data_IF_844318572100
#
_entry.id   IF_844318572100
#
_cell.length_a   1.000
_cell.length_b   1.000
_cell.length_c   1.000
_cell.angle_alpha   90.00
_cell.angle_beta   90.00
_cell.angle_gamma   90.00
#
_symmetry.space_group_name_H-M   'P 1'
#
loop_
_entity.id
_entity.type
_entity.pdbx_description
1 polymer ?
#
# COMPACT_ATOMS: atom_id res chain seq x y z
N UNK A 1 -16.43 -25.07 -39.71
CA UNK A 1 -16.14 -23.56 -39.99
C UNK A 1 -16.47 -23.19 -38.58
N UNK A 2 -15.56 -22.99 -37.52
CA UNK A 2 -15.35 -22.79 -35.81
C UNK A 2 -14.64 -21.67 -35.94
N UNK A 3 -14.22 -20.50 -34.85
CA UNK A 3 -13.34 -20.19 -34.88
C UNK A 3 -12.74 -18.76 -35.15
N UNK A 4 -14.14 -17.71 -35.94
CA UNK A 4 -13.83 -16.37 -36.42
C UNK A 4 -14.20 -15.62 -35.34
N UNK A 5 -15.69 -15.38 -35.35
CA UNK A 5 -16.35 -15.13 -34.39
C UNK A 5 -15.58 -14.84 -32.95
N UNK A 6 -15.30 -16.14 -32.37
CA UNK A 6 -14.97 -16.26 -30.76
C UNK A 6 -13.36 -15.89 -30.51
N UNK A 7 -12.53 -15.23 -31.97
CA UNK A 7 -11.35 -14.78 -31.87
C UNK A 7 -11.12 -13.27 -31.52
N UNK A 8 -12.01 -12.58 -32.22
CA UNK A 8 -12.40 -11.46 -32.28
C UNK A 8 -13.09 -11.07 -31.11
N UNK A 9 -14.44 -11.68 -30.57
CA UNK A 9 -14.49 -11.33 -28.88
C UNK A 9 -13.58 -11.17 -28.00
N UNK A 10 -12.37 -12.20 -28.09
CA UNK A 10 -11.15 -12.20 -27.33
C UNK A 10 -10.22 -11.39 -27.55
N UNK A 11 -10.12 -10.50 -28.96
CA UNK A 11 -9.21 -9.87 -29.06
C UNK A 11 -9.78 -8.38 -28.44
N UNK A 12 -10.76 -8.43 -28.57
CA UNK A 12 -11.73 -6.91 -28.47
C UNK A 12 -12.04 -6.75 -26.34
N UNK A 13 -12.28 -7.89 -25.59
CA UNK A 13 -11.95 -8.20 -24.52
C UNK A 13 -10.24 -7.64 -23.94
N UNK A 14 -9.35 -8.27 -25.01
CA UNK A 14 -8.26 -7.98 -24.11
C UNK A 14 -7.86 -6.44 -24.37
N UNK A 15 -8.39 -5.75 -25.40
CA UNK A 15 -7.98 -4.15 -25.56
C UNK A 15 -8.56 -3.24 -25.18
N UNK A 16 -10.17 -3.66 -24.43
CA UNK A 16 -10.71 -2.92 -23.72
C UNK A 16 -10.39 -3.38 -22.04
N UNK A 17 -9.52 -4.38 -21.75
CA UNK A 17 -8.94 -4.18 -20.43
C UNK A 17 -7.41 -3.44 -20.44
N UNK A 18 -6.67 -3.54 -21.58
CA UNK A 18 -5.55 -2.87 -21.95
C UNK A 18 -6.03 -1.52 -21.63
N UNK A 19 -6.92 -0.79 -22.38
CA UNK A 19 -7.98 0.72 -22.05
C UNK A 19 -8.27 0.66 -21.11
N UNK A 20 -8.75 -0.03 -20.11
CA UNK A 20 -9.14 0.26 -18.81
C UNK A 20 -7.43 0.30 -17.79
N UNK A 21 -6.44 -0.57 -18.29
CA UNK A 21 -5.01 -0.38 -17.07
C UNK A 21 -4.82 1.20 -17.42
N UNK A 22 -4.52 1.96 -18.37
CA UNK A 22 -3.83 2.61 -19.54
C UNK A 22 -5.21 3.97 -18.45
N UNK A 23 -5.94 3.52 -18.73
CA UNK A 23 -7.17 5.25 -18.10
C UNK A 23 -6.30 5.27 -16.65
N UNK A 24 -6.47 4.08 -15.74
CA UNK A 24 -6.16 3.68 -15.10
C UNK A 24 -4.98 4.58 -14.41
N UNK A 25 -4.23 3.95 -15.31
CA UNK A 25 -2.95 4.37 -14.89
C UNK A 25 -2.64 6.05 -14.59
N UNK A 26 -3.30 6.55 -15.75
CA UNK A 26 -3.17 8.19 -15.89
C UNK A 26 -4.03 8.88 -14.60
N UNK A 27 -5.11 8.29 -14.14
CA UNK A 27 -5.82 8.77 -13.39
C UNK A 27 -5.09 8.66 -11.93
N UNK A 28 -4.45 7.49 -11.69
CA UNK A 28 -3.49 7.92 -10.10
C UNK A 28 -2.29 8.62 -10.72
N UNK A 29 -1.59 8.20 -11.97
CA UNK A 29 -0.08 9.40 -12.06
C UNK A 29 -0.49 11.23 -12.32
N UNK A 30 -1.49 11.32 -13.12
CA UNK A 30 -2.38 12.87 -12.46
C UNK A 30 -2.84 13.15 -11.84
N UNK A 31 -3.30 12.32 -10.94
CA UNK A 31 -4.29 12.70 -9.61
C UNK A 31 -5.40 13.34 -10.11
N UNK A 32 -6.05 12.67 -11.23
CA UNK A 32 -7.31 13.04 -11.60
C UNK A 32 -8.20 12.47 -10.37
N UNK A 33 -9.02 14.21 -9.86
CA UNK A 33 -10.00 13.60 -8.73
C UNK A 33 -11.30 12.77 -9.67
N UNK A 34 -12.11 12.28 -8.59
CA UNK A 34 -12.99 10.97 -9.30
C UNK A 34 -13.90 11.66 -9.58
N UNK A 35 -14.45 12.85 -9.19
CA UNK A 35 -15.69 14.04 -9.90
C UNK A 35 -15.00 14.15 -11.30
N UNK A 36 -13.93 15.06 -11.48
CA UNK A 36 -13.68 14.98 -12.79
C UNK A 36 -13.61 13.76 -13.98
N UNK A 37 -12.90 12.87 -13.15
CA UNK A 37 -13.43 11.50 -14.50
C UNK A 37 -14.51 11.43 -14.44
N UNK A 38 -15.51 11.43 -13.77
CA UNK A 38 -17.20 11.07 -13.60
C UNK A 38 -17.78 12.06 -14.72
N UNK A 39 -17.36 12.99 -15.00
CA UNK A 39 -17.63 14.47 -15.63
C UNK A 39 -17.36 13.90 -16.81
N UNK A 40 -16.22 13.42 -17.35
CA UNK A 40 -15.62 13.43 -18.89
C UNK A 40 -16.44 11.69 -19.21
N UNK A 41 -16.61 11.09 -18.36
CA UNK A 41 -17.42 9.66 -18.46
C UNK A 41 -18.80 9.90 -19.04
N UNK A 42 -19.74 11.00 -18.57
CA UNK A 42 -20.54 11.64 -18.93
C UNK A 42 -20.56 11.86 -20.10
N UNK A 43 -19.89 12.50 -20.70
CA UNK A 43 -18.86 13.06 -21.94
C UNK A 43 -19.19 11.97 -23.00
N UNK A 44 -18.19 11.52 -22.75
CA UNK A 44 -17.38 10.57 -23.47
C UNK A 44 -17.68 9.24 -23.42
N UNK A 45 -18.31 8.48 -24.51
CA UNK A 45 -18.83 7.72 -24.25
C UNK A 45 -17.84 6.20 -24.56
N UNK A 46 -16.98 6.47 -25.05
CA UNK A 46 -15.43 5.76 -24.79
C UNK A 46 -14.51 5.70 -23.97
N UNK A 47 -14.92 6.32 -22.61
CA UNK A 47 -14.45 6.05 -21.38
C UNK A 47 -14.82 5.03 -20.98
N UNK A 48 -14.32 4.64 -19.92
CA UNK A 48 -15.23 3.27 -19.12
C UNK A 48 -15.74 4.21 -18.05
N UNK A 49 -17.19 3.52 -17.60
CA UNK A 49 -17.73 4.25 -16.21
C UNK A 49 -17.23 4.28 -15.13
N UNK A 50 -17.25 4.97 -14.08
CA UNK A 50 -16.72 5.13 -13.05
C UNK A 50 -16.81 3.97 -12.19
N UNK A 51 -17.85 3.25 -12.12
CA UNK A 51 -17.97 1.74 -11.20
C UNK A 51 -16.66 0.65 -11.94
N UNK A 52 -17.12 0.79 -13.13
CA UNK A 52 -15.56 -0.09 -13.72
C UNK A 52 -13.75 0.51 -13.29
N UNK A 53 -14.03 1.60 -13.64
CA UNK A 53 -12.38 1.76 -12.25
C UNK A 53 -12.57 1.74 -11.02
N UNK A 54 -13.78 1.63 -10.09
CA UNK A 54 -13.58 1.81 -9.04
C UNK A 54 -13.21 -0.04 -8.52
N UNK A 55 -13.92 -1.11 -9.66
CA UNK A 55 -13.79 -2.31 -9.40
C UNK A 55 -12.73 -3.05 -9.91
N UNK A 56 -11.77 -2.17 -10.55
CA UNK A 56 -10.44 -2.63 -11.42
C UNK A 56 -9.57 -1.86 -10.18
N UNK A 57 -9.30 -0.94 -9.66
CA UNK A 57 -8.52 -0.21 -8.60
C UNK A 57 -9.03 -1.24 -7.03
N UNK A 58 -10.11 -1.84 -7.27
CA UNK A 58 -10.15 -2.83 -5.98
C UNK A 58 -9.48 -4.54 -6.37
N UNK A 59 -9.43 -4.36 -7.23
CA UNK A 59 -8.71 -6.00 -7.74
C UNK A 59 -7.29 -5.62 -7.86
N UNK A 60 -7.12 -4.49 -8.12
CA UNK A 60 -5.18 -4.55 -7.91
C UNK A 60 -5.18 -4.55 -6.21
N UNK A 61 -5.66 -3.76 -6.06
CA UNK A 61 -5.47 -3.37 -4.28
C UNK A 61 -5.68 -4.76 -3.62
N UNK A 62 -6.39 -5.74 -4.22
CA UNK A 62 -6.45 -7.12 -3.46
C UNK A 62 -5.35 -7.78 -3.94
N UNK A 63 -4.44 -7.57 -5.36
CA UNK A 63 -3.17 -8.31 -5.60
C UNK A 63 -2.31 -8.14 -4.90
N UNK A 64 -2.24 -6.50 -4.74
CA UNK A 64 -1.10 -6.11 -4.27
C UNK A 64 -1.21 -6.34 -2.81
N UNK A 65 -1.94 -6.36 -2.34
CA UNK A 65 -2.29 -7.32 -0.72
C UNK A 65 -1.18 -7.98 -0.72
N UNK A 66 -1.93 -8.97 -1.60
CA UNK A 66 -1.22 -10.43 -1.60
C UNK A 66 0.16 -10.82 -1.91
N UNK A 67 0.74 -9.62 -2.63
CA UNK A 67 2.30 -9.49 -3.32
C UNK A 67 2.87 -9.26 -2.48
N UNK A 68 2.20 -7.84 -1.52
CA UNK A 68 3.02 -7.08 -0.54
C UNK A 68 2.54 -7.28 0.67
N UNK A 69 3.50 -8.36 1.16
CA UNK A 69 3.21 -8.33 2.86
C UNK A 69 3.79 -7.13 3.41
N UNK A 70 2.46 -6.57 4.15
CA UNK A 70 2.22 -6.32 4.97
C UNK A 70 2.88 -6.64 6.53
N UNK A 71 3.95 -6.38 7.13
CA UNK A 71 4.49 -6.96 8.41
C UNK A 71 3.80 -5.86 10.01
N UNK A 72 3.28 -6.75 10.27
CA UNK A 72 2.27 -6.46 11.51
C UNK A 72 3.66 -6.81 12.88
N UNK A 73 3.66 -5.57 13.60
CA UNK A 73 4.49 -5.79 14.87
C UNK A 73 3.72 -5.34 15.31
N UNK A 74 2.73 -6.24 16.29
CA UNK A 74 2.36 -5.55 17.47
C UNK A 74 3.28 -5.45 18.92
N UNK A 75 3.01 -4.02 18.90
CA UNK A 75 3.90 -3.11 20.73
C UNK A 75 2.87 -3.09 21.33
N UNK A 76 3.01 -4.42 22.41
CA UNK A 76 1.93 -4.56 23.25
C UNK A 76 1.39 -3.48 24.26
N UNK A 77 2.51 -2.27 24.08
CA UNK A 77 2.18 -1.49 25.23
C UNK A 77 3.46 -0.54 25.45
N UNK A 78 2.92 1.03 25.55
CA UNK A 78 3.96 2.49 25.33
C UNK A 78 4.28 2.62 26.63
N UNK A 79 4.87 1.74 27.93
CA UNK A 79 4.80 1.85 29.32
C UNK A 79 6.23 2.25 29.54
N UNK A 80 6.12 3.98 29.98
CA UNK A 80 7.43 4.69 30.22
C UNK A 80 8.83 4.86 29.60
N UNK A 81 8.56 4.56 27.69
CA UNK A 81 9.77 4.50 27.20
C UNK A 81 9.90 2.93 27.00
N UNK A 82 9.23 2.26 27.71
CA UNK A 82 9.87 0.76 27.38
C UNK A 82 8.49 -0.07 26.39
N UNK A 83 9.20 -0.24 24.80
CA UNK A 83 8.33 -1.04 24.03
C UNK A 83 8.56 -2.89 24.55
N UNK A 84 7.06 -3.22 24.90
CA UNK A 84 7.02 -4.73 25.47
C UNK A 84 6.86 -5.47 23.87
N UNK A 85 7.35 -6.31 23.82
CA UNK A 85 7.39 -7.12 22.32
C UNK A 85 6.65 -8.31 22.60
N UNK A 86 5.93 -8.93 21.64
CA UNK A 86 5.55 -10.61 21.71
C UNK A 86 5.12 -10.39 19.90
N UNK A 87 6.06 -11.80 20.44
CA UNK A 87 6.63 -12.57 18.66
C UNK A 87 5.54 -12.50 18.17
N UNK A 88 5.74 -11.59 16.64
CA UNK A 88 4.98 -12.33 15.83
C UNK A 88 5.45 -11.61 13.99
N UNK A 89 6.89 -11.76 14.04
CA UNK A 89 7.06 -11.59 12.77
C UNK A 89 7.33 -12.43 11.91
N UNK A 90 6.36 -12.19 11.06
CA UNK A 90 6.32 -13.29 9.43
C UNK A 90 7.40 -12.27 8.92
N UNK A 91 8.68 -12.89 8.61
CA UNK A 91 9.37 -12.88 7.79
C UNK A 91 10.67 -12.12 7.33
N UNK A 92 10.66 -11.16 8.62
CA UNK A 92 12.16 -10.53 8.74
C UNK A 92 13.34 -10.92 9.87
N UNK A 93 14.37 -11.03 9.49
CA UNK A 93 15.02 -11.60 10.75
C UNK A 93 15.50 -11.00 11.70
N UNK A 94 15.42 -11.51 12.52
CA UNK A 94 15.53 -10.99 14.08
C UNK A 94 16.33 -10.00 14.67
N UNK A 95 17.36 -10.30 13.79
CA UNK A 95 18.15 -8.40 14.19
C UNK A 95 17.80 -7.56 13.00
N UNK A 96 17.23 -7.51 12.48
CA UNK A 96 16.20 -6.72 11.69
C UNK A 96 15.41 -6.07 12.47
N UNK A 97 14.19 -6.98 12.87
CA UNK A 97 13.46 -6.39 13.97
C UNK A 97 13.83 -5.64 15.11
N UNK A 98 14.38 -6.10 15.40
CA UNK A 98 15.43 -5.63 16.97
C UNK A 98 15.67 -4.20 16.64
N UNK A 99 16.56 -3.73 15.30
CA UNK A 99 16.75 -2.09 15.14
C UNK A 99 16.02 -1.57 14.84
N UNK A 100 15.08 -1.73 14.50
CA UNK A 100 13.78 -1.77 13.83
C UNK A 100 12.69 -0.70 15.32
N UNK A 101 12.92 -1.66 16.29
CA UNK A 101 12.02 -1.20 17.37
C UNK A 101 12.83 -1.02 18.10
N UNK A 102 14.13 -0.99 18.35
CA UNK A 102 14.96 0.33 18.54
C UNK A 102 14.60 1.65 18.56
N UNK A 103 14.72 1.92 16.97
CA UNK A 103 13.86 3.11 16.52
C UNK A 103 12.77 3.54 16.84
N UNK A 104 11.67 2.75 17.00
CA UNK A 104 10.35 3.01 17.21
C UNK A 104 9.86 3.57 18.45
N UNK A 105 11.13 2.63 19.77
CA UNK A 105 11.21 3.14 21.06
C UNK A 105 11.55 4.80 21.31
N UNK A 106 11.96 5.29 20.09
CA UNK A 106 12.65 6.69 20.09
C UNK A 106 11.29 7.73 19.28
N UNK A 107 10.82 7.22 18.37
CA UNK A 107 9.82 8.02 17.68
C UNK A 107 8.30 8.11 17.77
N UNK A 108 8.13 6.60 18.73
CA UNK A 108 6.50 6.82 18.98
C UNK A 108 6.41 7.75 20.23
N UNK A 109 6.89 7.80 21.23
CA UNK A 109 6.46 8.85 22.68
C UNK A 109 6.37 10.76 21.57
N UNK A 110 7.14 10.57 20.64
CA UNK A 110 6.54 12.46 19.61
C UNK A 110 5.41 12.05 18.39
N UNK A 111 5.44 10.62 18.30
CA UNK A 111 3.96 10.24 17.40
C UNK A 111 2.99 10.59 18.25
N UNK A 112 2.80 10.01 19.37
CA UNK A 112 1.66 10.21 20.37
C UNK A 112 1.40 11.44 21.17
N UNK A 113 2.67 12.40 21.30
CA UNK A 113 2.33 13.50 21.40
C UNK A 113 1.94 14.20 20.69
N UNK A 114 1.97 14.29 19.19
CA UNK A 114 1.10 14.73 18.09
C UNK A 114 0.37 14.21 17.75
N UNK A 115 -0.64 13.44 18.84
CA UNK A 115 -1.49 12.89 18.38
C UNK A 115 -1.70 12.04 17.23
N UNK A 116 -0.94 11.75 16.55
CA UNK A 116 -0.62 10.84 15.24
C UNK A 116 -0.95 9.42 15.36
N UNK A 117 -0.40 9.11 16.67
CA UNK A 117 -0.89 7.51 17.41
C UNK A 117 -1.16 7.39 18.52
N UNK A 118 -2.75 6.46 18.79
CA UNK A 118 -3.19 6.41 19.57
C UNK A 118 -2.76 5.43 20.80
N UNK A 119 -2.45 6.21 21.96
CA UNK A 119 -1.77 5.34 23.11
C UNK A 119 -2.71 4.30 23.61
N UNK A 120 -3.80 4.67 23.53
CA UNK A 120 -5.15 2.99 23.76
C UNK A 120 -5.06 2.27 22.85
N UNK A 121 -4.43 2.17 21.70
CA UNK A 121 -4.57 1.35 20.51
C UNK A 121 -3.03 0.91 20.24
N UNK A 122 -2.37 0.16 21.54
CA UNK A 122 -0.57 -0.34 21.30
C UNK A 122 -0.85 -1.54 20.21
N UNK A 123 -0.73 -1.08 18.63
CA UNK A 123 -0.96 -1.71 17.46
C UNK A 123 -0.36 -1.04 16.76
N UNK A 124 1.30 -1.25 16.00
CA UNK A 124 1.58 -0.14 15.39
C UNK A 124 1.92 -1.45 14.03
N UNK A 125 0.93 -1.53 12.93
CA UNK A 125 1.31 -1.98 11.56
C UNK A 125 2.61 -1.25 10.83
N UNK A 126 3.63 -2.21 10.60
CA UNK A 126 4.30 -2.02 9.86
C UNK A 126 4.48 -2.29 8.44
N UNK A 127 4.87 -1.70 7.75
CA UNK A 127 5.34 -1.92 6.18
C UNK A 127 6.39 -2.11 6.21
N UNK A 128 7.57 -2.85 6.53
CA UNK A 128 8.88 -3.18 5.39
C UNK A 128 9.20 -3.59 4.36
N UNK A 129 10.02 -2.63 4.03
CA UNK A 129 10.42 -2.46 3.00
C UNK A 129 11.91 -2.50 2.36
N UNK A 130 12.63 -3.01 1.68
CA UNK A 130 14.04 -2.90 1.44
C UNK A 130 14.40 -3.86 0.29
N UNK A 131 15.36 -3.61 -1.06
CA UNK A 131 15.61 -4.61 -2.38
C UNK A 131 16.78 -5.61 -1.44
N UNK A 132 17.28 -5.39 -0.06
CA UNK A 132 18.25 -6.10 0.75
C UNK A 132 19.54 -5.34 -0.44
N UNK A 133 19.78 -4.72 -0.70
CA UNK A 133 20.84 -3.97 -1.19
C UNK A 133 22.05 -3.49 -0.91
N UNK A 134 23.26 -3.66 -0.93
CA UNK A 134 23.91 -2.90 -0.25
C UNK A 134 24.07 -1.70 -0.49
N UNK A 135 24.10 -0.77 -0.12
CA UNK A 135 24.05 0.69 0.09
C UNK A 135 24.97 1.26 -0.23
N UNK A 136 25.97 1.39 -1.53
CA UNK A 136 27.30 2.37 -2.20
C UNK A 136 27.75 1.10 -2.21
N UNK A 137 29.52 1.19 -2.32
CA UNK A 137 30.39 0.38 -2.07
C UNK A 137 30.49 -0.62 -1.13
N UNK A 138 29.85 -0.32 0.31
CA UNK A 138 30.53 -1.14 1.36
C UNK A 138 29.25 -1.98 1.76
N UNK A 139 29.94 -3.37 1.87
CA UNK A 139 29.58 -4.86 2.16
C UNK A 139 29.01 -4.82 3.00
N UNK A 140 27.28 -5.19 2.67
CA UNK A 140 26.78 -5.69 4.17
C UNK A 140 25.89 -4.66 4.86
N UNK A 141 25.84 -3.18 4.29
CA UNK A 141 24.97 -2.09 4.78
C UNK A 141 23.94 -2.05 3.69
N UNK A 142 22.61 -1.88 3.98
CA UNK A 142 21.72 -2.29 3.72
C UNK A 142 20.83 -1.25 3.70
N UNK A 143 19.81 -0.84 3.20
CA UNK A 143 18.64 0.52 3.32
C UNK A 143 17.56 -0.56 3.61
N UNK A 144 16.71 0.29 4.68
CA UNK A 144 15.60 -0.40 4.90
C UNK A 144 14.55 0.85 5.28
N UNK A 145 13.32 0.65 4.63
CA UNK A 145 12.37 1.37 4.66
C UNK A 145 11.14 0.65 5.37
N UNK A 146 10.66 1.53 6.69
CA UNK A 146 9.42 0.87 7.08
C UNK A 146 8.32 2.10 7.36
N UNK A 147 7.34 2.13 6.61
CA UNK A 147 6.33 2.80 6.78
C UNK A 147 5.24 2.27 8.27
N UNK A 148 5.01 3.50 9.34
CA UNK A 148 4.07 3.04 10.43
C UNK A 148 2.60 3.49 9.24
N UNK A 149 1.91 2.53 9.80
CA UNK A 149 0.03 2.25 9.37
C UNK A 149 -0.66 2.01 10.66
N UNK A 150 -0.89 3.13 10.88
CA UNK A 150 -2.20 3.10 12.38
C UNK A 150 -3.40 2.97 11.73
N UNK A 151 -3.83 3.42 10.32
CA UNK A 151 -5.14 3.18 9.80
C UNK A 151 -5.21 2.07 8.98
N UNK A 152 -5.14 0.61 9.08
CA UNK A 152 -4.79 -0.51 7.98
C UNK A 152 -6.06 -0.45 6.98
N UNK A 153 -7.34 0.07 7.29
CA UNK A 153 -8.25 0.00 6.55
C UNK A 153 -8.60 0.97 5.62
N UNK A 154 -7.66 1.80 5.96
CA UNK A 154 -7.63 3.19 4.91
C UNK A 154 -6.43 3.11 4.37
N UNK A 155 -5.28 2.46 4.35
CA UNK A 155 -4.07 2.56 3.45
C UNK A 155 -4.13 2.67 2.20
N UNK A 156 -4.79 2.42 1.75
CA UNK A 156 -5.54 2.89 -0.05
C UNK A 156 -6.05 4.16 -0.23
N UNK A 157 -6.05 5.21 0.27
CA UNK A 157 -7.20 6.00 0.62
C UNK A 157 -6.04 7.13 0.58
N UNK A 158 -5.63 7.99 -0.66
CA UNK A 158 -5.10 9.23 -0.26
C UNK A 158 -5.00 9.67 0.79
N UNK A 159 -6.37 10.27 1.23
CA UNK A 159 -7.04 11.38 1.97
C UNK A 159 -6.98 11.28 3.38
N UNK A 160 -5.76 9.90 3.27
CA UNK A 160 -5.96 9.47 5.39
C UNK A 160 -4.37 9.36 5.36
N UNK A 161 -3.46 9.74 4.49
CA UNK A 161 -2.07 9.99 4.66
C UNK A 161 -1.62 11.37 5.55
N UNK A 162 -0.90 11.27 6.57
CA UNK A 162 0.09 12.21 6.81
C UNK A 162 1.09 12.57 6.23
N UNK A 163 1.36 13.49 5.88
CA UNK A 163 2.77 14.03 5.05
C UNK A 163 3.45 14.84 6.26
#
# INVERSE_FOLDING_TARGET
QINLKTKIQTSDILLFGLQLESILKTIDQEHIAQHAYRNLATIENELPCEWMIADCKAQINREMDQKIKITVIRILSFNNNNIDQNEYSNIVDSEIVNEVVNILQFIVPDLIKKEILNSQKPVINLRISGDSRNVGKKVKHIMITFAILDDIDNIHNPDHYYI
#
